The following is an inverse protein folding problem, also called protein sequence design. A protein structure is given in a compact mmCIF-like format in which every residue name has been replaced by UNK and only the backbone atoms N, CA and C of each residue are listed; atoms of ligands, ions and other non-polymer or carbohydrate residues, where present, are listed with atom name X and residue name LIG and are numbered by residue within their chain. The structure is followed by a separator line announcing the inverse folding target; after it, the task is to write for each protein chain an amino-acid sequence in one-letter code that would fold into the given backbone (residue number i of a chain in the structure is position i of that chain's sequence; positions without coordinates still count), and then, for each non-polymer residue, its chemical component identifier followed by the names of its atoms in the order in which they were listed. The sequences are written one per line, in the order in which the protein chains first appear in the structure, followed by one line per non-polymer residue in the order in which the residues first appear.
data_IF_972466909737
#
_entry.id   IF_972466909737
#
_cell.length_a   1.000
_cell.length_b   1.000
_cell.length_c   1.000
_cell.angle_alpha   90.00
_cell.angle_beta   90.00
_cell.angle_gamma   90.00
#
_symmetry.space_group_name_H-M   'P 1'
#
loop_
_entity.id
_entity.type
_entity.pdbx_description
1 polymer ?
#
# COMPACT_ATOMS: atom_id res chain seq x y z
N UNK A 1 10.80 16.39 -29.67
CA UNK A 1 9.43 16.82 -29.35
C UNK A 1 9.52 17.63 -27.83
N UNK A 2 8.21 18.45 -27.73
CA UNK A 2 7.94 18.96 -26.57
C UNK A 2 7.55 18.09 -25.31
N UNK A 3 8.36 18.75 -23.99
CA UNK A 3 8.01 18.33 -22.97
C UNK A 3 7.25 18.67 -21.89
N UNK A 4 6.43 18.06 -21.22
CA UNK A 4 5.64 18.87 -20.04
C UNK A 4 7.09 18.12 -18.79
N UNK A 5 7.25 18.36 -17.66
CA UNK A 5 8.50 18.61 -16.96
C UNK A 5 7.36 19.44 -15.49
N UNK A 6 6.85 18.58 -14.56
CA UNK A 6 6.19 18.98 -13.21
C UNK A 6 7.16 19.18 -12.12
N UNK A 7 6.67 19.74 -11.20
CA UNK A 7 7.51 19.24 -9.94
C UNK A 7 6.07 19.59 -8.81
N UNK A 8 6.25 19.21 -7.90
CA UNK A 8 4.98 19.09 -6.94
C UNK A 8 5.61 19.06 -5.77
N UNK A 9 4.83 20.12 -5.27
CA UNK A 9 5.01 20.71 -3.57
C UNK A 9 4.05 20.51 -2.94
N UNK A 10 4.49 20.98 -1.26
CA UNK A 10 3.32 20.93 -0.56
C UNK A 10 2.80 22.20 -0.70
N UNK A 11 1.85 22.66 -0.69
CA UNK A 11 1.77 23.94 -0.74
C UNK A 11 1.95 25.50 0.54
N UNK A 12 2.11 24.48 1.25
CA UNK A 12 2.68 25.31 2.87
C UNK A 12 4.13 25.14 2.58
N UNK A 13 4.50 24.07 3.01
CA UNK A 13 6.25 24.22 3.19
C UNK A 13 7.02 24.32 2.30
N UNK A 14 6.50 24.34 1.07
CA UNK A 14 7.41 23.88 -0.11
C UNK A 14 8.21 22.98 -0.46
N UNK A 15 8.09 21.60 0.73
CA UNK A 15 8.90 20.64 0.43
C UNK A 15 8.02 19.41 -0.98
N UNK A 16 8.57 18.97 -1.71
CA UNK A 16 8.68 18.32 -3.00
C UNK A 16 7.83 16.81 -2.22
N UNK A 17 6.85 16.36 -3.14
CA UNK A 17 5.30 15.61 -2.30
C UNK A 17 6.08 14.57 -3.87
N UNK A 18 5.79 13.54 -2.98
CA UNK A 18 5.71 12.42 -3.84
C UNK A 18 4.20 11.69 -3.94
N UNK A 19 3.78 11.76 -5.28
CA UNK A 19 2.44 11.60 -5.48
C UNK A 19 1.82 10.54 -6.82
N UNK A 20 0.82 10.24 -7.09
CA UNK A 20 0.41 9.54 -8.59
C UNK A 20 -0.06 11.16 -9.40
N UNK A 21 0.23 10.40 -10.59
CA UNK A 21 0.42 11.20 -11.78
C UNK A 21 -0.45 10.83 -12.95
N UNK A 22 -1.69 11.50 -13.46
CA UNK A 22 -2.23 10.85 -14.46
C UNK A 22 -2.13 12.36 -15.64
N UNK A 23 -1.63 11.89 -17.00
CA UNK A 23 -1.55 12.96 -18.13
C UNK A 23 -1.75 12.43 -19.01
N UNK A 24 -3.33 13.29 -19.78
CA UNK A 24 -4.01 12.75 -21.04
C UNK A 24 -3.56 13.67 -22.07
N UNK A 25 -2.88 12.97 -22.89
CA UNK A 25 -2.80 13.90 -24.04
C UNK A 25 -4.02 14.48 -24.85
N UNK A 26 -4.07 15.13 -25.81
CA UNK A 26 -4.86 15.67 -27.35
C UNK A 26 -5.77 14.97 -27.49
N UNK A 27 -5.30 13.34 -27.56
CA UNK A 27 -6.26 11.96 -27.96
C UNK A 27 -6.85 11.68 -26.98
N UNK A 28 -6.51 11.70 -25.70
CA UNK A 28 -7.38 11.27 -24.37
C UNK A 28 -6.73 10.40 -23.91
N UNK A 29 -5.35 9.95 -24.51
CA UNK A 29 -4.45 8.23 -23.87
C UNK A 29 -3.96 9.25 -22.85
N UNK A 30 -3.08 8.07 -22.41
CA UNK A 30 -2.56 8.08 -20.86
C UNK A 30 -1.09 7.96 -21.41
N UNK A 31 -0.27 9.25 -21.36
CA UNK A 31 1.18 9.19 -21.31
C UNK A 31 1.97 9.50 -19.90
N UNK A 32 3.40 9.10 -19.93
CA UNK A 32 4.16 9.08 -18.65
C UNK A 32 5.36 9.33 -19.26
N UNK A 33 6.70 9.23 -18.16
CA UNK A 33 7.82 9.28 -18.39
C UNK A 33 8.62 7.53 -19.03
N UNK A 34 8.88 7.43 -19.73
CA UNK A 34 9.88 6.59 -20.39
C UNK A 34 9.92 5.16 -19.45
N UNK A 35 10.34 5.60 -18.07
CA UNK A 35 10.65 4.62 -17.04
C UNK A 35 9.51 4.64 -16.03
N UNK A 36 8.82 5.48 -15.84
CA UNK A 36 7.68 5.68 -15.34
C UNK A 36 7.08 4.27 -14.39
N UNK A 37 7.10 3.92 -13.39
CA UNK A 37 6.13 2.91 -12.68
C UNK A 37 4.82 3.11 -12.48
N UNK A 38 3.76 2.66 -13.34
CA UNK A 38 2.65 2.39 -13.20
C UNK A 38 1.78 1.87 -12.12
N UNK A 39 0.70 2.65 -11.00
CA UNK A 39 0.30 2.45 -10.01
C UNK A 39 -0.98 0.62 -10.60
N UNK A 40 -0.44 -0.01 -9.82
CA UNK A 40 -1.34 -1.45 -10.41
C UNK A 40 -2.19 -1.79 -9.58
N UNK A 41 -3.71 -1.56 -10.05
CA UNK A 41 -4.88 -1.87 -9.16
C UNK A 41 -6.30 -1.30 -10.01
N UNK A 42 -7.48 -1.12 -9.64
CA UNK A 42 -8.36 -1.15 -10.67
C UNK A 42 -8.39 0.52 -10.25
N UNK A 43 -9.14 1.27 -11.41
CA UNK A 43 -9.34 2.69 -11.44
C UNK A 43 -8.68 3.10 -12.68
N UNK A 44 -8.23 4.89 -12.73
CA UNK A 44 -7.85 5.27 -13.76
C UNK A 44 -6.52 4.95 -14.04
N UNK A 45 -5.52 4.98 -15.04
CA UNK A 45 -4.51 4.53 -15.25
C UNK A 45 -3.45 6.01 -14.79
N UNK A 46 -2.57 5.99 -13.43
CA UNK A 46 -1.70 6.77 -13.09
C UNK A 46 -0.22 6.02 -13.16
N UNK A 47 0.73 7.14 -13.01
CA UNK A 47 2.27 6.64 -12.69
C UNK A 47 2.60 7.39 -11.15
N UNK A 48 3.45 6.54 -10.57
CA UNK A 48 3.87 7.25 -9.23
C UNK A 48 5.11 8.29 -9.90
N UNK A 49 5.11 9.05 -8.83
CA UNK A 49 6.67 10.56 -8.87
C UNK A 49 6.97 10.63 -8.03
N UNK A 50 8.69 10.78 -7.69
CA UNK A 50 8.92 11.17 -6.36
C UNK A 50 8.77 12.55 -6.33
N UNK A 51 7.91 13.09 -7.04
CA UNK A 51 7.70 14.39 -6.51
C UNK A 51 8.32 15.49 -8.21
N UNK A 52 8.92 15.22 -9.23
CA UNK A 52 9.69 15.57 -10.22
C UNK A 52 8.86 14.30 -11.63
N UNK A 53 8.17 15.09 -12.34
CA UNK A 53 8.67 14.39 -13.62
C UNK A 53 8.78 15.13 -14.81
N UNK A 54 9.08 13.95 -15.82
CA UNK A 54 9.53 14.94 -17.40
C UNK A 54 9.07 13.78 -18.60
N UNK A 55 8.15 14.27 -19.52
CA UNK A 55 7.81 13.11 -20.19
C UNK A 55 7.41 13.70 -21.49
N UNK A 56 8.04 13.24 -22.65
CA UNK A 56 7.71 13.69 -24.28
C UNK A 56 6.38 14.12 -24.70
N UNK A 57 5.71 14.49 -25.27
CA UNK A 57 4.49 14.93 -25.64
C UNK A 57 4.43 15.50 -27.12
N UNK A 58 3.30 15.43 -27.71
CA UNK A 58 2.69 16.21 -28.81
C UNK A 58 2.01 17.88 -28.53
N UNK A 59 2.06 18.68 -29.43
CA UNK A 59 1.11 19.76 -29.17
C UNK A 59 -0.27 19.58 -29.01
N UNK A 60 -0.67 20.43 -28.28
CA UNK A 60 -2.52 20.58 -27.72
C UNK A 60 -2.67 20.89 -26.32
N UNK A 61 -4.04 20.36 -25.56
CA UNK A 61 -4.89 20.23 -24.84
C UNK A 61 -4.42 19.13 -24.10
N UNK A 62 -3.97 19.34 -22.81
CA UNK A 62 -3.22 18.22 -21.84
C UNK A 62 -4.40 18.37 -20.94
N UNK A 63 -4.63 16.83 -20.31
CA UNK A 63 -5.44 17.25 -18.53
C UNK A 63 -4.69 16.37 -18.02
N UNK A 64 -3.79 17.04 -16.99
CA UNK A 64 -3.40 16.84 -15.82
C UNK A 64 -3.93 16.89 -14.79
N UNK A 65 -3.45 15.58 -14.17
CA UNK A 65 -4.36 15.37 -12.50
C UNK A 65 -3.45 14.93 -11.40
N UNK A 66 -3.12 15.38 -10.22
CA UNK A 66 -1.54 14.68 -9.40
C UNK A 66 -2.81 14.75 -8.05
N UNK A 67 -2.46 12.89 -7.38
CA UNK A 67 -3.02 13.44 -6.13
C UNK A 67 -1.93 12.61 -5.26
N UNK A 68 -2.32 12.70 -3.77
CA UNK A 68 -1.67 12.37 -2.70
C UNK A 68 -2.10 11.94 -1.40
N UNK A 69 -2.25 10.67 -1.25
CA UNK A 69 -3.32 10.32 -0.34
C UNK A 69 -4.48 10.66 0.18
N UNK A 70 -5.14 10.59 1.26
CA UNK A 70 -6.69 11.22 1.68
C UNK A 70 -6.29 12.85 2.26
N UNK A 71 -5.33 13.07 2.78
CA UNK A 71 -5.13 14.49 3.15
C UNK A 71 -5.14 15.59 2.25
N UNK A 72 -4.58 15.44 1.13
CA UNK A 72 -4.33 16.71 0.35
C UNK A 72 -5.84 16.44 -0.86
N UNK A 73 -5.94 17.59 -1.07
CA UNK A 73 -6.74 17.94 -2.21
C UNK A 73 -6.27 17.64 -3.43
N UNK A 74 -6.97 16.63 -4.45
CA UNK A 74 -5.87 16.83 -5.70
C UNK A 74 -6.02 18.17 -6.97
N UNK A 75 -5.10 17.79 -7.54
CA UNK A 75 -4.26 19.11 -8.10
C UNK A 75 -5.19 18.72 -9.81
N UNK A 76 -5.48 19.69 -10.55
CA UNK A 76 -5.59 19.75 -11.87
C UNK A 76 -5.69 20.58 -13.03
N UNK A 77 -5.15 20.33 -13.61
CA UNK A 77 -5.07 21.02 -14.89
C UNK A 77 -5.56 20.78 -15.87
N UNK A 78 -5.62 21.94 -17.41
CA UNK A 78 -5.94 21.62 -18.35
C UNK A 78 -4.86 22.21 -19.16
N UNK A 79 -3.62 22.12 -19.72
CA UNK A 79 -2.78 22.86 -20.16
C UNK A 79 -2.36 22.76 -21.97
N UNK A 80 -1.89 24.09 -22.35
CA UNK A 80 -1.89 23.79 -24.11
C UNK A 80 -0.09 23.50 -24.24
N UNK A 81 0.63 22.89 -24.67
CA UNK A 81 1.39 22.46 -24.39
C UNK A 81 1.54 22.67 -26.61
N UNK A 82 2.35 23.54 -26.63
CA UNK A 82 3.41 24.45 -28.01
C UNK A 82 3.90 23.13 -28.54
N UNK A 83 4.32 23.42 -29.70
CA UNK A 83 5.34 22.65 -30.66
C UNK A 83 6.56 23.09 -30.42
N UNK A 84 7.43 23.76 -29.83
CA UNK A 84 8.36 24.63 -30.11
C UNK A 84 9.40 24.76 -28.41
N UNK A 85 8.33 24.60 -27.55
CA UNK A 85 9.51 24.66 -26.07
C UNK A 85 8.39 24.07 -25.04
N UNK A 86 8.89 23.40 -24.28
CA UNK A 86 8.91 22.69 -22.73
C UNK A 86 8.18 23.24 -22.28
N UNK A 87 7.02 22.38 -21.56
CA UNK A 87 5.91 23.25 -20.28
C UNK A 87 6.53 22.80 -18.82
N UNK A 88 6.40 23.77 -19.23
CA UNK A 88 6.88 23.84 -16.86
C UNK A 88 5.59 23.76 -16.16
N UNK A 89 5.50 22.82 -14.93
CA UNK A 89 4.48 23.01 -13.97
C UNK A 89 4.83 22.98 -12.80
N UNK A 90 4.53 24.17 -12.18
CA UNK A 90 4.80 24.15 -10.62
C UNK A 90 3.17 23.75 -9.96
N UNK A 91 3.39 22.58 -9.55
CA UNK A 91 1.96 21.95 -8.72
C UNK A 91 1.99 21.74 -7.24
N UNK A 92 1.05 22.92 -6.89
CA UNK A 92 1.02 23.11 -5.31
C UNK A 92 -0.31 22.12 -5.06
N UNK A 93 0.27 21.22 -4.40
CA UNK A 93 -0.75 20.79 -3.61
C UNK A 93 -1.16 20.97 -1.62
N UNK A 94 -2.38 21.17 -1.85
CA UNK A 94 -3.39 21.66 -0.32
C UNK A 94 -3.52 20.85 0.32
N UNK A 95 -3.07 20.40 1.49
CA UNK A 95 -3.32 19.58 2.45
C UNK A 95 -4.93 20.38 3.49
N UNK A 96 -5.47 19.54 3.28
CA UNK A 96 -6.62 19.84 3.78
C UNK A 96 -7.51 19.31 5.26
N UNK A 97 -6.55 18.74 5.91
CA UNK A 97 -6.13 17.97 6.58
C UNK A 97 -5.01 17.14 7.25
N UNK A 98 -5.03 17.96 8.55
CA UNK A 98 -3.17 17.04 9.39
C UNK A 98 -4.19 15.97 10.39
N UNK A 99 -4.12 15.02 9.95
CA UNK A 99 -4.78 13.71 10.98
C UNK A 99 -3.30 13.46 12.38
N UNK A 100 -2.04 13.46 11.48
CA UNK A 100 -1.01 13.36 12.55
C UNK A 100 -0.90 14.89 13.43
N UNK A 101 -1.01 15.57 13.33
CA UNK A 101 -1.39 16.82 14.22
C UNK A 101 -2.17 16.09 15.26
N UNK A 102 -3.55 15.39 14.93
CA UNK A 102 -4.42 15.05 15.92
C UNK A 102 -3.97 13.93 16.30
N UNK A 103 -2.77 13.47 16.28
CA UNK A 103 -2.64 11.64 17.00
C UNK A 103 -3.04 10.88 15.86
N UNK A 104 -3.62 11.17 14.62
CA UNK A 104 -4.28 10.06 13.67
C UNK A 104 -2.88 9.56 12.83
N UNK A 105 -3.06 8.45 12.40
CA UNK A 105 -1.52 8.19 11.40
C UNK A 105 -2.59 6.90 10.49
N UNK A 106 -2.56 7.63 9.60
CA UNK A 106 -3.56 6.92 8.31
C UNK A 106 -2.43 5.76 8.06
N UNK A 107 -2.65 4.49 7.58
CA UNK A 107 -1.81 3.11 7.49
C UNK A 107 -2.87 2.34 6.54
N UNK A 108 -1.85 1.73 5.44
CA UNK A 108 -2.22 -0.13 5.24
C UNK A 108 -1.58 -0.83 5.87
N UNK A 109 -2.62 -2.24 6.49
CA UNK A 109 -1.90 -3.15 7.30
C UNK A 109 -1.99 -4.40 6.60
N UNK A 110 -2.34 -4.39 5.00
CA UNK A 110 -2.38 -5.56 4.67
C UNK A 110 -2.64 -5.37 2.98
N UNK A 111 -0.93 -5.31 2.29
CA UNK A 111 -0.68 -5.53 0.99
C UNK A 111 -0.34 -6.92 0.82
N UNK A 112 -0.50 -7.28 -0.57
CA UNK A 112 0.66 -8.07 -1.57
C UNK A 112 0.22 -7.73 -2.77
N UNK A 113 1.75 -8.78 -3.35
CA UNK A 113 2.40 -8.10 -4.46
C UNK A 113 2.22 -9.75 -5.22
N UNK A 114 1.43 -10.14 -6.10
CA UNK A 114 1.04 -11.09 -6.82
C UNK A 114 2.14 -11.85 -7.35
N UNK A 115 2.41 -13.03 -7.92
CA UNK A 115 3.37 -13.55 -8.81
C UNK A 115 3.76 -12.70 -10.03
N UNK A 116 3.02 -11.65 -10.35
CA UNK A 116 3.75 -11.39 -11.93
C UNK A 116 4.36 -9.42 -11.73
N UNK A 117 3.87 -9.06 -9.99
CA UNK A 117 4.86 -8.05 -9.50
C UNK A 117 6.88 -8.57 -10.23
N UNK A 118 7.00 -7.85 -10.94
CA UNK A 118 8.47 -7.76 -11.51
C UNK A 118 9.11 -6.72 -10.30
N UNK A 119 8.76 -5.40 -10.24
CA UNK A 119 9.61 -4.58 -9.88
C UNK A 119 9.23 -4.16 -8.07
N UNK A 120 9.07 -5.11 -6.88
CA UNK A 120 8.31 -4.96 -5.56
C UNK A 120 9.09 -3.71 -5.18
N UNK A 121 10.40 -3.77 -5.23
CA UNK A 121 10.84 -2.70 -3.99
C UNK A 121 10.58 -1.24 -4.53
N UNK A 122 10.67 -0.85 -5.86
CA UNK A 122 10.37 -0.01 -6.36
C UNK A 122 8.90 0.37 -5.79
N UNK A 123 7.92 -0.34 -6.33
CA UNK A 123 6.32 0.03 -5.51
C UNK A 123 6.41 -0.56 -4.42
N UNK A 124 7.16 -0.45 -3.52
CA UNK A 124 7.03 -0.50 -1.86
C UNK A 124 7.65 0.68 -1.51
N UNK A 125 8.45 1.23 -2.49
CA UNK A 125 9.06 2.51 -2.21
C UNK A 125 8.21 3.57 -2.11
N UNK A 126 7.11 3.40 -3.53
CA UNK A 126 5.94 4.61 -3.62
C UNK A 126 4.74 4.53 -2.48
N UNK A 127 4.50 3.12 -2.63
CA UNK A 127 3.01 2.87 -2.23
C UNK A 127 3.09 3.72 -0.68
N UNK A 128 3.96 3.57 0.28
CA UNK A 128 3.65 4.26 1.65
C UNK A 128 3.65 5.94 1.43
N UNK A 129 4.55 6.18 0.30
CA UNK A 129 4.96 7.55 -0.24
C UNK A 129 3.65 8.29 -0.31
N UNK A 130 3.48 7.54 -1.41
CA UNK A 130 2.67 8.57 -2.66
C UNK A 130 0.92 8.76 -2.36
N UNK A 131 0.81 8.11 -1.05
CA UNK A 131 -0.62 7.42 -0.65
C UNK A 131 -0.53 8.50 0.79
N UNK A 132 0.37 8.76 1.26
CA UNK A 132 0.80 9.46 2.48
C UNK A 132 0.63 8.66 4.04
N UNK A 133 1.06 7.33 3.78
CA UNK A 133 0.34 6.24 5.44
C UNK A 133 1.98 6.13 5.50
N UNK A 134 1.38 6.58 7.11
CA UNK A 134 2.89 6.42 8.12
C UNK A 134 2.78 5.04 8.72
N UNK A 135 1.84 4.52 8.39
CA UNK A 135 2.13 2.93 8.56
C UNK A 135 1.85 1.59 7.33
N UNK A 136 2.60 0.94 6.61
CA UNK A 136 2.31 0.59 5.72
C UNK A 136 2.68 -1.28 6.47
N UNK A 137 2.00 -2.24 5.66
CA UNK A 137 2.48 -3.96 6.04
C UNK A 137 2.17 -4.39 4.30
N UNK A 138 3.25 -5.07 4.03
CA UNK A 138 2.96 -5.89 3.11
C UNK A 138 3.21 -7.25 4.12
N UNK A 139 2.78 -8.75 2.97
CA UNK A 139 2.60 -9.80 4.04
C UNK A 139 3.62 -11.03 3.00
N UNK A 140 3.59 -11.90 3.95
CA UNK A 140 4.12 -13.24 3.56
C UNK A 140 3.04 -13.85 3.20
N UNK A 141 2.43 -14.93 2.30
CA UNK A 141 1.18 -15.75 2.08
C UNK A 141 1.53 -16.76 1.45
N UNK A 142 0.85 -17.53 1.86
CA UNK A 142 1.30 -19.43 0.77
C UNK A 142 -0.19 -19.30 -0.13
N UNK A 143 -0.44 -19.31 -1.24
CA UNK A 143 -0.92 -20.37 -2.24
C UNK A 143 -0.41 -21.22 -2.86
N UNK A 144 -1.25 -22.17 -2.96
CA UNK A 144 -0.19 -23.20 -3.71
C UNK A 144 1.23 -23.77 -3.62
N UNK A 145 1.69 -23.21 -4.72
CA UNK A 145 3.18 -23.39 -5.25
C UNK A 145 3.46 -21.54 -6.17
N UNK A 146 2.52 -21.03 -5.73
CA UNK A 146 2.73 -19.34 -6.27
C UNK A 146 3.63 -18.98 -5.40
N UNK A 147 4.36 -18.38 -6.29
CA UNK A 147 5.88 -18.00 -5.71
C UNK A 147 5.12 -16.16 -5.15
N UNK A 148 4.93 -15.27 -4.50
CA UNK A 148 4.16 -13.75 -4.15
C UNK A 148 5.66 -13.82 -4.48
N UNK A 149 5.54 -11.75 -5.33
CA UNK A 149 6.94 -11.41 -4.84
C UNK A 149 7.06 -10.79 -3.46
N UNK A 150 5.73 -10.44 -2.69
CA UNK A 150 6.35 -10.06 -1.22
C UNK A 150 6.87 -10.85 -0.64
N UNK A 151 6.98 -12.49 -1.22
CA UNK A 151 7.46 -13.47 0.31
C UNK A 151 9.36 -13.19 -0.11
N UNK A 152 9.67 -12.01 -0.64
CA UNK A 152 10.87 -12.23 -0.69
C UNK A 152 11.66 -11.54 0.68
N UNK A 153 10.54 -10.51 1.66
CA UNK A 153 10.90 -9.55 2.55
C UNK A 153 10.79 -10.42 3.87
N UNK A 154 11.78 -10.13 4.53
CA UNK A 154 11.95 -11.47 5.80
C UNK A 154 10.54 -10.27 6.98
N UNK A 155 10.14 -11.33 7.94
CA UNK A 155 9.07 -10.48 8.53
C UNK A 155 10.06 -9.28 9.35
N UNK A 156 9.05 -8.67 9.89
CA UNK A 156 9.80 -7.45 10.86
C UNK A 156 9.74 -6.14 10.09
N UNK A 157 10.17 -5.04 10.60
CA UNK A 157 10.22 -3.96 10.44
C UNK A 157 11.58 -3.70 9.38
N UNK A 158 11.17 -2.62 7.87
CA UNK A 158 11.62 -2.94 6.69
C UNK A 158 12.79 -1.69 6.65
N UNK A 159 13.99 -2.01 7.06
CA UNK A 159 14.56 -0.84 7.47
C UNK A 159 14.37 0.45 6.27
N UNK A 160 15.20 -0.24 5.13
CA UNK A 160 14.91 0.43 3.86
C UNK A 160 14.14 1.51 3.24
N UNK A 161 12.57 0.86 3.70
CA UNK A 161 11.80 1.45 2.99
C UNK A 161 11.28 2.60 4.55
N UNK A 162 11.58 2.44 5.86
CA UNK A 162 10.99 3.25 6.98
C UNK A 162 12.43 4.23 7.32
N UNK A 163 11.38 5.49 7.75
CA UNK A 163 11.84 6.63 8.14
C UNK A 163 11.20 7.28 9.19
N UNK A 164 11.60 8.62 9.62
CA UNK A 164 11.27 9.27 10.50
C UNK A 164 9.73 9.81 10.23
N UNK A 165 9.25 9.67 9.09
CA UNK A 165 7.54 9.82 8.72
C UNK A 165 6.85 8.65 8.47
N UNK A 166 7.28 7.36 7.62
CA UNK A 166 6.41 6.25 7.48
C UNK A 166 7.51 4.63 8.05
N UNK A 167 6.42 3.79 8.74
CA UNK A 167 6.63 2.82 9.53
C UNK A 167 6.31 1.57 8.23
N UNK A 168 7.46 1.41 7.81
CA UNK A 168 6.81 0.14 6.68
C UNK A 168 7.73 -1.46 7.06
N UNK A 169 6.68 -2.09 7.55
CA UNK A 169 6.61 -3.95 7.94
C UNK A 169 6.61 -4.99 7.07
N UNK A 170 7.15 -5.98 7.26
CA UNK A 170 6.49 -7.42 6.55
C UNK A 170 6.26 -7.99 7.15
N UNK A 171 4.46 -8.33 7.45
CA UNK A 171 3.91 -9.20 8.65
C UNK A 171 3.90 -10.74 7.51
N UNK A 172 2.68 -11.10 8.14
CA UNK A 172 2.30 -12.68 7.76
C UNK A 172 0.48 -12.60 7.16
N UNK A 173 0.33 -12.83 6.30
CA UNK A 173 -1.38 -13.09 6.32
C UNK A 173 -1.53 -14.56 6.17
N UNK A 174 -1.85 -15.12 7.22
CA UNK A 174 -2.29 -16.57 7.85
C UNK A 174 -3.79 -16.88 7.32
N UNK A 175 -3.64 -17.46 6.43
CA UNK A 175 -5.35 -18.26 5.81
C UNK A 175 -5.70 -19.89 5.99
N UNK A 176 -7.05 -19.49 5.94
CA UNK A 176 -7.93 -21.02 5.37
C UNK A 176 -9.04 -20.40 4.62
N UNK A 177 -9.28 -21.75 3.67
CA UNK A 177 -10.68 -21.37 2.51
C UNK A 177 -10.83 -22.49 3.42
N UNK A 178 -12.49 -22.62 3.13
CA UNK A 178 -12.93 -23.98 2.60
C UNK A 178 -13.66 -24.19 1.05
N UNK A 179 -13.37 -23.48 0.43
CA UNK A 179 -13.62 -23.72 -1.31
C UNK A 179 -12.16 -22.35 -1.85
N UNK A 180 -12.45 -23.17 -3.34
CA UNK A 180 -11.33 -21.89 -3.95
C UNK A 180 -12.25 -20.44 -3.75
N UNK A 181 -11.74 -19.47 -2.99
CA UNK A 181 -11.86 -17.67 -2.91
C UNK A 181 -12.82 -17.97 -1.72
N UNK A 182 -13.04 -18.97 -1.12
CA UNK A 182 -14.05 -18.35 0.07
C UNK A 182 -13.75 -19.13 1.01
N UNK A 183 -13.59 -17.85 1.96
CA UNK A 183 -12.99 -17.79 2.95
C UNK A 183 -13.72 -18.78 4.12
N UNK A 184 -12.64 -19.71 4.81
CA UNK A 184 -13.30 -20.89 6.11
C UNK A 184 -13.04 -20.09 7.43
N UNK A 185 -12.16 -20.49 8.16
CA UNK A 185 -12.05 -20.17 9.33
C UNK A 185 -11.71 -18.37 9.56
N UNK A 186 -10.87 -18.32 8.59
CA UNK A 186 -10.65 -16.96 8.61
C UNK A 186 -9.66 -16.52 7.74
N UNK A 187 -9.02 -15.08 7.72
CA UNK A 187 -7.79 -14.88 7.12
C UNK A 187 -7.51 -13.70 8.16
N UNK A 188 -5.57 -13.91 8.74
CA UNK A 188 -5.59 -13.10 9.83
C UNK A 188 -4.31 -12.66 9.19
N UNK A 189 -3.96 -11.25 9.53
CA UNK A 189 -2.70 -10.30 9.62
C UNK A 189 -2.13 -10.38 10.86
N UNK A 190 -0.68 -10.93 10.78
CA UNK A 190 0.33 -11.30 11.58
C UNK A 190 1.48 -9.74 11.47
N UNK A 191 1.38 -8.96 12.41
CA UNK A 191 2.45 -8.11 12.28
C UNK A 191 3.06 -7.88 13.95
N UNK A 192 4.25 -6.98 13.48
CA UNK A 192 5.11 -7.11 14.31
C UNK A 192 5.72 -8.07 14.97
N UNK A 193 5.59 -9.35 14.27
CA UNK A 193 6.61 -10.58 14.73
C UNK A 193 8.03 -10.67 14.05
N UNK A 194 8.81 -11.25 14.82
CA UNK A 194 10.22 -11.69 14.75
C UNK A 194 10.15 -13.03 14.11
N UNK A 195 9.61 -13.61 14.08
CA UNK A 195 9.71 -15.20 12.86
C UNK A 195 8.07 -15.53 12.50
N UNK A 196 8.59 -16.17 11.74
CA UNK A 196 7.38 -16.80 10.40
C UNK A 196 6.86 -17.90 11.53
N UNK A 197 5.17 -17.45 11.26
CA UNK A 197 3.93 -18.10 12.01
C UNK A 197 3.73 -19.75 11.45
N UNK A 198 4.15 -20.78 11.43
CA UNK A 198 3.88 -21.79 10.88
C UNK A 198 2.63 -22.84 11.53
N UNK A 199 1.61 -23.23 10.54
CA UNK A 199 1.70 -23.24 9.05
C UNK A 199 1.86 -22.05 8.28
N UNK A 200 1.56 -20.90 7.38
CA UNK A 200 1.47 -20.13 7.09
C UNK A 200 -0.23 -19.81 6.16
N UNK A 201 -0.34 -21.14 5.71
CA UNK A 201 -1.49 -21.44 5.22
C UNK A 201 -2.21 -22.81 5.64
N UNK A 202 -3.37 -23.47 5.58
CA UNK A 202 -4.28 -24.45 6.20
C UNK A 202 -5.03 -25.04 4.61
N UNK A 203 -4.90 -25.99 4.59
CA UNK A 203 -6.22 -26.73 3.42
C UNK A 203 -5.63 -26.70 2.66
N UNK A 204 -6.85 -26.45 1.75
CA UNK A 204 -7.11 -25.88 0.47
C UNK A 204 -6.13 -25.03 -0.30
N UNK A 205 -5.42 -24.05 0.64
CA UNK A 205 -4.62 -22.95 0.47
C UNK A 205 -3.15 -23.40 0.14
N UNK A 206 -2.99 -24.45 0.44
CA UNK A 206 -1.71 -25.37 0.56
C UNK A 206 -1.15 -26.52 -0.35
N UNK A 207 -2.43 -27.39 -0.15
CA UNK A 207 -2.73 -28.20 -1.36
C UNK A 207 -4.35 -29.06 -0.71
N UNK A 208 -4.52 -29.99 -1.95
CA UNK A 208 -5.67 -30.63 -1.78
C UNK A 208 -5.81 -31.46 -0.37
N UNK A 209 -4.51 -32.03 0.36
CA UNK A 209 -4.84 -32.90 1.23
C UNK A 209 -3.45 -32.35 2.85
N UNK A 210 -3.30 -31.42 2.91
CA UNK A 210 -3.36 -30.46 3.95
C UNK A 210 -4.51 -30.41 4.79
N UNK A 211 -4.00 -30.87 6.16
CA UNK A 211 -5.41 -30.54 7.04
C UNK A 211 -5.71 -29.24 7.54
N UNK A 212 -6.92 -28.63 7.84
CA UNK A 212 -7.16 -27.78 8.03
C UNK A 212 -7.39 -27.30 9.48
N UNK A 213 -5.71 -27.96 9.99
CA UNK A 213 -5.53 -27.52 11.67
C UNK A 213 -3.65 -27.27 11.59
N UNK A 214 -3.52 -26.15 12.22
CA UNK A 214 -4.17 -25.99 13.67
C UNK A 214 -5.14 -24.93 13.51
N UNK A 215 -6.04 -24.40 13.71
CA UNK A 215 -7.16 -23.43 14.27
C UNK A 215 -5.90 -22.26 13.95
N UNK A 216 -7.07 -21.29 13.37
CA UNK A 216 -6.11 -19.95 13.16
C UNK A 216 -5.94 -19.11 14.32
N UNK A 217 -6.56 -19.45 15.80
CA UNK A 217 -6.79 -19.10 16.93
C UNK A 217 -5.24 -19.18 17.26
N UNK A 218 -4.87 -20.34 16.75
CA UNK A 218 -3.39 -21.12 17.43
C UNK A 218 -1.70 -20.41 17.03
N UNK A 219 -2.17 -19.72 15.42
CA UNK A 219 -1.57 -18.59 15.04
C UNK A 219 -1.62 -17.07 16.07
N UNK A 220 -3.07 -17.13 16.23
CA UNK A 220 -2.70 -15.73 16.68
C UNK A 220 -2.35 -15.50 18.04
N UNK A 221 -1.86 -16.68 18.72
CA UNK A 221 -1.37 -17.04 20.21
C UNK A 221 0.43 -17.24 19.73
N UNK A 222 0.95 -17.91 18.64
CA UNK A 222 2.21 -17.71 18.22
C UNK A 222 2.76 -16.37 18.20
N UNK A 223 1.86 -15.50 17.30
CA UNK A 223 1.76 -13.93 17.19
C UNK A 223 2.26 -13.48 18.51
N UNK A 224 0.92 -13.47 19.22
CA UNK A 224 1.00 -13.03 20.63
C UNK A 224 2.46 -13.32 21.76
N UNK A 225 2.45 -14.63 21.38
CA UNK A 225 4.04 -14.72 22.22
C UNK A 225 5.41 -14.00 21.98
N UNK A 226 5.11 -13.70 20.42
CA UNK A 226 6.01 -12.59 19.96
C UNK A 226 5.99 -11.14 20.19
N UNK A 227 5.10 -11.37 21.03
CA UNK A 227 4.44 -9.40 21.43
C UNK A 227 4.19 -8.64 19.83
N UNK A 228 3.46 -9.50 18.76
CA UNK A 228 2.75 -8.90 17.70
C UNK A 228 1.22 -8.82 18.22
N UNK A 229 1.06 -8.20 17.02
CA UNK A 229 -0.32 -7.58 16.86
C UNK A 229 -1.31 -8.36 15.87
N UNK A 230 -2.22 -9.23 15.99
CA UNK A 230 -2.89 -9.78 15.40
C UNK A 230 -4.07 -8.88 14.70
N UNK A 231 -3.85 -8.76 13.54
CA UNK A 231 -5.78 -8.32 12.81
C UNK A 231 -6.55 -9.16 12.18
N UNK A 232 -7.84 -9.08 12.34
CA UNK A 232 -8.70 -10.17 11.60
C UNK A 232 -9.34 -9.39 10.51
N UNK A 233 -8.48 -10.17 8.85
CA UNK A 233 -8.51 -9.31 7.13
C UNK A 233 -10.13 -9.57 7.21
N UNK A 234 -10.44 -8.77 5.87
CA UNK A 234 -12.07 -9.27 5.93
C UNK A 234 -12.77 -8.62 6.18
N UNK A 235 -13.36 -7.45 6.99
CA UNK A 235 -14.17 -7.13 7.81
C UNK A 235 -14.03 -8.29 9.03
N UNK A 236 -13.52 -9.00 9.00
CA UNK A 236 -13.91 -10.03 10.58
C UNK A 236 -14.52 -11.12 9.64
N UNK A 237 -14.57 -11.70 8.41
CA UNK A 237 -15.16 -12.93 7.74
C UNK A 237 -14.27 -14.33 8.58
N UNK A 238 -15.17 -14.78 8.28
CA UNK A 238 -14.30 -16.69 8.79
C UNK A 238 -15.42 -16.97 9.97
N UNK A 239 -15.20 -17.98 10.19
CA UNK A 239 -15.97 -18.98 11.02
C UNK A 239 -15.44 -18.98 12.55
N UNK A 240 -14.20 -18.62 12.33
CA UNK A 240 -13.09 -18.20 13.57
C UNK A 240 -13.13 -16.95 14.61
N UNK A 241 -13.44 -15.75 13.62
CA UNK A 241 -13.18 -14.39 14.23
C UNK A 241 -14.13 -14.08 15.34
N UNK A 242 -15.52 -14.42 15.70
CA UNK A 242 -15.78 -14.10 17.08
C UNK A 242 -14.75 -15.27 18.17
N UNK A 243 -14.53 -16.34 17.86
CA UNK A 243 -13.96 -16.84 18.89
C UNK A 243 -12.82 -16.52 19.27
N UNK A 244 -11.66 -16.17 18.16
CA UNK A 244 -10.50 -15.59 18.38
C UNK A 244 -10.96 -13.95 19.42
N UNK A 245 -12.16 -13.42 18.92
CA UNK A 245 -12.36 -11.88 20.07
C UNK A 245 -12.68 -12.35 20.89
N UNK A 246 -13.78 -13.26 21.01
CA UNK A 246 -13.81 -13.80 22.61
C UNK A 246 -13.01 -14.23 23.48
N UNK A 247 -11.86 -14.56 23.03
CA UNK A 247 -10.28 -15.15 23.60
C UNK A 247 -9.26 -14.47 23.83
N UNK A 248 -9.99 -12.89 23.73
CA UNK A 248 -8.92 -11.61 23.53
C UNK A 248 -7.88 -11.89 22.78
N UNK A 249 -7.83 -12.61 21.44
CA UNK A 249 -6.75 -12.89 20.79
C UNK A 249 -6.43 -12.19 19.37
N UNK A 250 -7.10 -11.52 19.31
CA UNK A 250 -7.14 -9.90 18.41
C UNK A 250 -6.62 -8.58 18.73
N UNK A 251 -6.28 -7.98 18.26
CA UNK A 251 -5.46 -7.04 18.85
C UNK A 251 -6.79 -5.86 18.51
N UNK A 252 -7.08 -5.18 19.29
CA UNK A 252 -8.17 -4.13 19.44
C UNK A 252 -7.15 -2.73 19.83
N UNK A 253 -6.99 -1.67 18.70
CA UNK A 253 -6.42 -0.63 19.66
C UNK A 253 -7.22 -0.03 19.04
N UNK A 254 -8.00 1.02 19.85
CA UNK A 254 -8.44 2.76 19.90
C UNK A 254 -7.58 3.16 21.11
N UNK A 255 -6.74 3.09 20.62
CA UNK A 255 -5.36 4.43 21.80
C UNK A 255 -5.84 5.75 20.56
N UNK A 256 -6.11 6.71 21.37
CA UNK A 256 -5.96 7.90 20.97
C UNK A 256 -4.56 8.35 21.74
N UNK A 257 -3.28 8.66 21.12
CA UNK A 257 -2.03 8.96 21.91
C UNK A 257 -2.45 9.87 22.74
N UNK A 258 -2.79 9.71 23.78
CA UNK A 258 -2.78 10.99 24.91
C UNK A 258 -1.13 10.88 25.42
N UNK A 259 -0.53 11.72 24.59
CA UNK A 259 0.40 12.29 24.97
C UNK A 259 0.36 13.41 25.55
N UNK A 260 -0.42 13.85 26.69
CA UNK A 260 -0.01 15.23 27.64
C UNK A 260 1.18 15.10 27.71
N UNK A 261 1.39 16.56 27.64
CA UNK A 261 2.43 17.31 28.27
C UNK A 261 3.06 16.80 29.58
#
# INVERSE_FOLDING_TARGET
MPKIIGEIRDGITGAILQARVQVLDPSGENIAPADAMWKVGPGEPFFYSDGQFSLDTKRGYHRVLVERGTEFTPWQATIEVGGSWDFSLDIQLERWSDLPNRGWHPGNTHIHYDEKESDPDRRLAYDSRVEDLRMTAVSILKRWDLDYATNKYPPGMLTEYTDTHHYVQSGEETRHNHDPFKIGYGHVMLLNIHNQVEPISRGLLVDQFDPDYPPLSHACDQANDQGGLVIWCHNGQGMEAPVAAALGKISISWRRDQRNT
#
